data_IF_905116219400
#
_entry.id   IF_905116219400
#
_cell.length_a   1.000
_cell.length_b   1.000
_cell.length_c   1.000
_cell.angle_alpha   90.00
_cell.angle_beta   90.00
_cell.angle_gamma   90.00
#
_symmetry.space_group_name_H-M   'P 1'
#
loop_
_entity.id
_entity.type
_entity.pdbx_description
1 polymer ?
#
# COMPACT_ATOMS: atom_id res chain seq x y z
N UNK A 1 -10.14 -0.26 -12.46
CA UNK A 1 -9.49 -0.24 -11.17
C UNK A 1 -10.19 -0.10 -9.61
N UNK A 2 -11.19 0.97 -9.68
CA UNK A 2 -11.87 1.05 -8.23
C UNK A 2 -12.75 -0.45 -7.81
N UNK A 3 -13.14 -1.35 -9.09
CA UNK A 3 -14.10 -2.12 -8.68
C UNK A 3 -13.21 -3.68 -8.11
N UNK A 4 -11.88 -3.57 -8.69
CA UNK A 4 -10.65 -4.65 -7.56
C UNK A 4 -10.56 -4.29 -6.45
N UNK A 5 -10.39 -2.35 -6.28
CA UNK A 5 -9.83 -2.17 -4.84
C UNK A 5 -11.36 -3.01 -4.11
N UNK A 6 -12.68 -2.39 -4.45
CA UNK A 6 -13.40 -2.82 -3.48
C UNK A 6 -13.55 -4.15 -3.08
N UNK A 7 -12.95 -5.17 -4.10
CA UNK A 7 -13.86 -6.89 -4.20
C UNK A 7 -12.43 -6.60 -3.07
N UNK A 8 -11.27 -5.98 -2.88
CA UNK A 8 -9.65 -6.46 -2.20
C UNK A 8 -10.17 -6.32 -0.67
N UNK A 9 -11.11 -5.52 -0.59
CA UNK A 9 -11.76 -4.71 0.79
C UNK A 9 -12.24 -5.65 1.64
N UNK A 10 -13.63 -6.31 0.53
CA UNK A 10 -14.37 -7.46 0.98
C UNK A 10 -13.97 -8.51 1.78
N UNK A 11 -13.03 -9.19 0.72
CA UNK A 11 -12.30 -10.29 0.93
C UNK A 11 -11.42 -10.15 1.92
N UNK A 12 -11.19 -8.97 1.81
CA UNK A 12 -10.14 -8.98 3.16
C UNK A 12 -10.94 -9.23 4.49
N UNK A 13 -12.36 -8.72 4.74
CA UNK A 13 -13.30 -8.82 5.64
C UNK A 13 -13.56 -10.14 5.78
N UNK A 14 -13.97 -11.02 4.49
CA UNK A 14 -14.87 -12.42 4.59
C UNK A 14 -13.59 -13.37 5.37
N UNK A 15 -12.36 -12.75 4.66
CA UNK A 15 -11.07 -14.07 4.70
C UNK A 15 -10.59 -13.94 6.79
N UNK A 16 -11.06 -15.12 6.83
CA UNK A 16 -11.06 -15.33 8.86
C UNK A 16 -9.72 -15.41 9.24
N UNK A 17 -8.56 -15.19 8.27
CA UNK A 17 -7.17 -15.73 8.74
C UNK A 17 -6.86 -13.96 9.54
N UNK A 18 -5.88 -14.36 10.37
CA UNK A 18 -5.28 -13.16 10.33
C UNK A 18 -4.61 -12.11 9.84
N UNK A 19 -4.44 -10.92 10.24
CA UNK A 19 -4.08 -9.76 8.52
C UNK A 19 -2.65 -10.28 8.00
N UNK A 20 -1.51 -10.77 9.47
CA UNK A 20 0.14 -11.30 9.00
C UNK A 20 -0.35 -12.59 7.79
N UNK A 21 -0.96 -13.46 8.25
CA UNK A 21 -1.21 -14.41 7.28
C UNK A 21 -2.12 -14.06 5.83
N UNK A 22 -2.55 -13.38 6.15
CA UNK A 22 -4.01 -12.81 5.04
C UNK A 22 -2.94 -11.92 4.19
N UNK A 23 -2.03 -11.08 4.02
CA UNK A 23 -1.04 -10.44 3.83
C UNK A 23 -0.03 -11.00 2.79
N UNK A 24 0.34 -12.23 3.54
CA UNK A 24 1.73 -13.22 3.49
C UNK A 24 1.32 -14.04 2.40
N UNK A 25 0.09 -14.41 2.41
CA UNK A 25 -0.11 -15.33 1.19
C UNK A 25 -0.42 -14.20 0.04
N UNK A 26 -1.56 -13.62 0.27
CA UNK A 26 -0.77 -12.49 -1.06
C UNK A 26 0.03 -11.91 -1.77
N UNK A 27 1.46 -12.02 -1.24
CA UNK A 27 2.43 -11.75 -1.29
C UNK A 27 2.89 -12.38 -2.20
N UNK A 28 3.02 -13.60 -1.56
CA UNK A 28 3.19 -15.47 -2.33
C UNK A 28 2.83 -15.25 -3.16
N UNK A 29 1.58 -15.07 -3.66
CA UNK A 29 0.42 -15.28 -4.75
C UNK A 29 0.96 -14.35 -6.01
N UNK A 30 1.25 -13.49 -5.52
CA UNK A 30 1.37 -11.98 -6.45
C UNK A 30 3.04 -12.30 -6.93
N UNK A 31 3.89 -12.31 -5.97
CA UNK A 31 5.50 -12.75 -6.20
C UNK A 31 5.54 -14.01 -7.44
N UNK A 32 4.70 -15.21 -7.30
CA UNK A 32 4.81 -16.60 -7.88
C UNK A 32 4.37 -15.92 -9.21
N UNK A 33 3.20 -15.38 -9.39
CA UNK A 33 2.43 -14.57 -11.28
C UNK A 33 3.40 -13.66 -11.58
N UNK A 34 3.98 -12.95 -10.76
CA UNK A 34 4.67 -11.85 -11.22
C UNK A 34 6.10 -12.71 -11.64
N UNK A 35 6.91 -13.53 -10.98
CA UNK A 35 8.02 -14.63 -11.44
C UNK A 35 7.25 -14.99 -12.74
N UNK A 36 6.75 -15.91 -12.96
CA UNK A 36 6.32 -16.78 -14.31
C UNK A 36 5.65 -15.99 -15.64
N UNK A 37 5.28 -14.67 -15.05
CA UNK A 37 5.00 -13.94 -16.14
C UNK A 37 6.36 -13.26 -16.74
N UNK A 38 7.47 -12.73 -15.77
CA UNK A 38 9.04 -12.52 -16.22
C UNK A 38 9.26 -13.83 -17.11
N UNK A 39 9.26 -15.03 -16.41
CA UNK A 39 10.24 -15.95 -17.19
C UNK A 39 9.32 -15.96 -18.09
N UNK A 40 8.12 -16.32 -18.42
CA UNK A 40 8.07 -16.56 -19.61
C UNK A 40 7.94 -15.16 -20.82
N UNK A 41 7.73 -14.09 -20.38
CA UNK A 41 8.55 -12.79 -21.38
C UNK A 41 9.99 -13.11 -21.80
N UNK A 42 10.72 -13.95 -20.87
CA UNK A 42 12.56 -14.12 -20.64
C UNK A 42 13.36 -12.32 -20.64
N UNK A 43 12.75 -11.91 -19.43
CA UNK A 43 12.88 -10.49 -19.44
C UNK A 43 13.25 -10.92 -17.98
N UNK A 44 14.21 -11.91 -17.96
CA UNK A 44 14.92 -12.03 -16.78
C UNK A 44 16.33 -10.57 -16.23
N UNK A 45 16.10 -10.07 -15.00
CA UNK A 45 17.16 -9.68 -14.29
C UNK A 45 18.12 -8.45 -15.11
N UNK A 46 17.69 -7.50 -15.72
CA UNK A 46 18.82 -6.64 -15.65
C UNK A 46 18.65 -5.27 -14.95
N UNK A 47 18.66 -5.40 -13.63
CA UNK A 47 18.59 -3.95 -12.53
C UNK A 47 19.83 -3.99 -11.75
N UNK A 48 20.14 -2.59 -11.82
CA UNK A 48 21.36 -1.97 -11.09
C UNK A 48 21.34 -2.44 -9.74
N UNK A 49 22.12 -2.95 -8.59
CA UNK A 49 22.33 -3.15 -7.67
C UNK A 49 21.61 -2.04 -6.64
N UNK A 50 22.51 -0.60 -6.99
CA UNK A 50 21.43 0.84 -6.33
C UNK A 50 20.43 0.54 -6.30
N UNK A 51 19.78 0.06 -7.77
CA UNK A 51 18.30 0.45 -7.86
C UNK A 51 17.53 -1.00 -7.29
N UNK A 52 18.18 -1.64 -7.15
CA UNK A 52 17.60 -3.05 -6.17
C UNK A 52 16.92 -2.51 -4.81
N UNK A 53 18.56 -2.28 -4.06
CA UNK A 53 18.20 -2.13 -2.74
C UNK A 53 17.10 -0.72 -2.08
N UNK A 54 17.05 -0.03 -3.47
CA UNK A 54 15.92 1.15 -3.41
C UNK A 54 14.27 0.15 -3.55
N UNK A 55 14.43 -0.09 -4.23
CA UNK A 55 12.99 -0.94 -4.62
C UNK A 55 12.58 -1.51 -3.58
N UNK A 56 13.91 -2.42 -2.51
CA UNK A 56 13.76 -3.05 -1.65
C UNK A 56 13.04 -2.32 -0.16
N UNK A 57 13.35 -1.36 -0.11
CA UNK A 57 13.28 -0.20 1.00
C UNK A 57 11.47 0.53 0.33
N UNK A 58 10.99 0.34 -0.84
CA UNK A 58 10.12 0.59 -0.99
C UNK A 58 8.95 -0.28 -0.92
N UNK A 59 9.66 -1.34 -0.97
CA UNK A 59 8.60 -3.05 -0.75
C UNK A 59 8.42 -3.19 0.80
N UNK A 60 9.12 -2.73 1.72
CA UNK A 60 9.37 -2.91 2.85
C UNK A 60 7.98 -1.57 3.48
N UNK A 61 7.87 -0.59 2.45
CA UNK A 61 6.96 0.77 2.90
C UNK A 61 5.56 0.13 2.26
N UNK A 62 5.83 -0.99 0.84
CA UNK A 62 4.29 -1.50 0.59
C UNK A 62 3.84 -2.47 1.79
N UNK A 63 5.01 -3.33 2.28
CA UNK A 63 4.66 -4.61 3.25
C UNK A 63 3.31 -3.42 4.43
N UNK A 64 4.43 -2.88 4.79
CA UNK A 64 3.71 -2.17 6.17
C UNK A 64 1.75 -1.20 5.76
N UNK A 65 2.31 -1.00 4.52
CA UNK A 65 1.05 -0.50 3.91
C UNK A 65 -0.32 -1.54 4.00
N UNK A 66 0.48 -2.52 3.39
CA UNK A 66 -0.80 -3.82 3.59
C UNK A 66 -1.01 -3.80 4.71
N UNK A 67 -0.34 -4.19 5.78
CA UNK A 67 -0.62 -4.85 7.56
C UNK A 67 -1.23 -3.69 7.71
N UNK A 68 -1.06 -2.57 8.04
CA UNK A 68 -1.80 -1.71 8.47
C UNK A 68 -3.05 -1.16 7.74
N UNK A 69 -3.50 -1.84 6.21
CA UNK A 69 -4.81 -1.45 5.89
C UNK A 69 -5.50 -2.35 6.10
N UNK A 70 -5.19 -3.93 5.94
CA UNK A 70 -6.13 -5.00 6.13
C UNK A 70 -6.08 -5.06 7.65
N UNK A 71 -5.22 -4.20 8.56
CA UNK A 71 -5.66 -4.08 10.35
C UNK A 71 -6.72 -3.69 10.25
N UNK A 72 -6.64 -2.25 9.73
CA UNK A 72 -7.38 -1.15 9.95
C UNK A 72 -9.27 -1.73 9.00
N UNK A 73 -9.46 -2.75 8.46
CA UNK A 73 -10.31 -3.48 7.73
C UNK A 73 -10.97 -4.76 9.19
N UNK A 74 -10.25 -5.26 10.02
CA UNK A 74 -10.08 -6.20 10.53
C UNK A 74 -10.55 -5.21 12.24
N UNK A 75 -10.35 -4.35 12.83
CA UNK A 75 -10.64 -3.60 13.82
C UNK A 75 -11.70 -2.75 13.88
N UNK A 76 -11.92 -2.49 12.20
CA UNK A 76 -12.84 -1.89 11.88
C UNK A 76 -14.01 -2.21 11.01
N UNK A 77 -14.14 -1.63 9.96
CA UNK A 77 -14.99 -2.14 8.77
C UNK A 77 -14.37 -1.29 7.47
N UNK A 78 -14.71 -2.25 5.99
CA UNK A 78 -13.79 -2.10 5.03
C UNK A 78 -14.40 -0.21 4.51
N UNK A 79 -15.67 -0.16 4.90
CA UNK A 79 -15.68 1.45 4.61
C UNK A 79 -14.68 2.72 5.46
N UNK A 80 -14.32 2.55 6.22
CA UNK A 80 -13.08 2.82 6.96
C UNK A 80 -12.20 3.39 6.57
N UNK A 81 -11.91 1.75 6.35
CA UNK A 81 -11.13 1.65 5.70
C UNK A 81 -10.38 2.21 4.28
N UNK A 82 -11.33 2.46 3.23
CA UNK A 82 -11.57 2.85 1.96
C UNK A 82 -11.34 4.50 2.04
N UNK A 83 -12.46 4.81 2.92
CA UNK A 83 -12.30 6.45 3.02
C UNK A 83 -11.04 6.60 3.36
N UNK A 84 -10.37 6.15 4.61
CA UNK A 84 -8.76 6.79 4.91
C UNK A 84 -8.05 6.47 4.06
N UNK A 85 -8.10 5.80 2.80
CA UNK A 85 -7.65 5.51 1.43
C UNK A 85 -7.80 6.54 0.89
N UNK A 86 -9.09 7.78 0.65
CA UNK A 86 -9.29 8.60 -0.16
C UNK A 86 -8.03 9.72 0.94
N UNK A 87 -7.79 9.82 1.72
CA UNK A 87 -7.01 11.08 2.07
C UNK A 87 -5.71 10.62 1.23
N UNK A 88 -5.03 9.85 0.56
CA UNK A 88 -3.82 9.95 0.18
C UNK A 88 -4.03 10.98 -0.93
N UNK A 89 -4.96 11.43 -1.53
CA UNK A 89 -5.15 12.37 -2.46
C UNK A 89 -4.40 13.77 -1.89
N UNK A 90 -5.03 14.14 -0.88
CA UNK A 90 -4.26 14.97 -0.01
C UNK A 90 -2.78 15.20 0.48
N UNK A 91 -2.57 13.65 0.83
CA UNK A 91 -1.05 13.45 1.20
C UNK A 91 -0.39 13.87 0.03
N UNK A 92 -0.74 13.00 -1.70
CA UNK A 92 -0.03 13.25 -2.65
C UNK A 92 -0.07 14.63 -3.23
N UNK A 93 -1.01 15.60 -3.06
CA UNK A 93 -0.63 16.80 -3.17
C UNK A 93 -0.10 17.47 -2.32
N UNK A 94 0.36 17.06 -1.27
CA UNK A 94 1.30 18.14 -0.22
C UNK A 94 2.90 17.20 -0.43
N UNK A 95 3.03 15.71 -0.37
CA UNK A 95 4.46 15.37 -0.78
C UNK A 95 5.16 15.47 -2.02
N UNK A 96 3.74 15.07 -3.24
CA UNK A 96 4.77 15.44 -4.42
C UNK A 96 5.31 16.89 -4.81
N UNK A 97 4.83 17.92 -4.93
CA UNK A 97 5.11 19.11 -5.06
C UNK A 97 7.09 19.10 -4.08
N UNK A 98 7.07 18.03 -3.30
CA UNK A 98 8.19 18.47 -2.16
C UNK A 98 9.42 17.73 -2.82
N UNK A 99 8.67 16.15 -3.29
CA UNK A 99 9.70 15.05 -4.36
C UNK A 99 10.07 15.23 -5.78
N UNK A 100 9.08 15.91 -6.29
CA UNK A 100 9.36 16.14 -7.52
C UNK A 100 9.37 17.52 -8.22
N UNK A 101 9.36 18.62 -6.67
CA UNK A 101 9.62 20.18 -7.18
C UNK A 101 8.75 20.87 -7.95
N UNK A 102 7.74 20.01 -8.14
CA UNK A 102 6.27 20.72 -9.19
C UNK A 102 5.91 21.55 -8.38
N UNK A 103 4.68 22.70 -9.07
CA UNK A 103 4.35 23.58 -8.44
C UNK A 103 2.93 22.98 -7.81
N UNK A 104 2.23 23.11 -6.40
CA UNK A 104 1.38 23.09 -5.33
C UNK A 104 0.16 23.43 -6.15
N UNK A 105 -0.69 22.92 -6.45
CA UNK A 105 -1.94 22.97 -6.94
C UNK A 105 -3.13 23.18 -5.89
N UNK A 106 -3.68 24.90 -5.74
CA UNK A 106 -4.51 25.26 -4.79
C UNK A 106 -5.89 24.02 -5.33
N UNK A 107 -6.02 23.47 -6.26
CA UNK A 107 -7.69 22.55 -6.30
C UNK A 107 -7.49 21.27 -5.83
N UNK A 108 -5.99 20.91 -5.53
CA UNK A 108 -5.90 19.56 -5.03
C UNK A 108 -5.84 19.80 -3.69
N UNK A 109 -5.55 20.77 -3.40
CA UNK A 109 -5.31 21.08 -1.87
C UNK A 109 -7.00 21.16 -1.21
N UNK A 110 -7.46 22.09 -1.68
CA UNK A 110 -9.03 22.25 -1.61
C UNK A 110 -9.79 20.66 -1.24
N UNK A 111 -9.66 20.04 -2.38
CA UNK A 111 -10.18 18.55 -2.48
C UNK A 111 -9.97 17.81 -1.56
N UNK A 112 -8.39 17.82 -1.17
CA UNK A 112 -7.77 16.66 -0.10
C UNK A 112 -8.55 17.20 1.16
N UNK A 113 -8.69 18.75 1.91
CA UNK A 113 -9.20 19.18 2.58
C UNK A 113 -11.15 19.15 2.68
N UNK A 114 -11.71 18.47 1.90
CA UNK A 114 -12.85 18.71 1.79
C UNK A 114 -12.95 16.55 2.16
N UNK A 115 -11.76 15.97 1.84
CA UNK A 115 -11.79 14.49 1.75
C UNK A 115 -11.64 14.50 3.79
N UNK A 116 -10.86 15.29 4.07
CA UNK A 116 -10.67 15.29 5.21
C UNK A 116 -11.84 15.64 6.32
N UNK A 117 -12.85 16.75 5.99
CA UNK A 117 -13.99 17.40 6.40
C UNK A 117 -14.90 16.33 6.74
N UNK A 118 -15.23 15.79 5.37
CA UNK A 118 -15.97 14.19 5.40
C UNK A 118 -15.75 13.20 6.31
N UNK A 119 -14.18 12.91 6.44
CA UNK A 119 -13.90 11.59 7.05
C UNK A 119 -13.89 12.13 9.01
N UNK A 120 -13.93 13.52 9.02
CA UNK A 120 -13.60 13.89 10.40
C UNK A 120 -15.51 13.76 10.82
N UNK A 121 -16.33 14.32 10.13
CA UNK A 121 -17.53 13.78 10.18
C UNK A 121 -18.39 12.62 10.57
N UNK A 122 -17.62 11.80 9.58
CA UNK A 122 -17.96 10.05 9.36
C UNK A 122 -17.19 9.65 10.97
N UNK A 123 -15.61 9.94 11.16
CA UNK A 123 -15.14 9.53 12.40
C UNK A 123 -16.28 10.19 13.92
N UNK A 124 -16.86 11.35 13.73
CA UNK A 124 -17.61 12.03 14.90
C UNK A 124 -18.81 11.28 15.04
N UNK A 125 -19.54 10.31 14.09
CA UNK A 125 -21.14 9.05 14.38
C UNK A 125 -20.48 8.05 14.50
N UNK A 126 -19.30 7.49 14.47
CA UNK A 126 -18.70 6.26 14.37
C UNK A 126 -17.07 6.33 15.18
N UNK A 127 -17.17 7.25 16.29
CA UNK A 127 -15.90 7.04 17.40
C UNK A 127 -15.70 6.33 17.62
N UNK A 128 -16.29 4.83 17.76
CA UNK A 128 -15.88 3.52 18.20
C UNK A 128 -15.12 2.81 17.45
N UNK A 129 -14.54 3.13 15.99
CA UNK A 129 -13.58 2.94 15.48
C UNK A 129 -12.19 3.51 14.92
N UNK A 130 -12.25 4.50 15.98
CA UNK A 130 -10.79 5.15 16.30
C UNK A 130 -9.65 3.96 15.66
N UNK A 131 -9.56 3.19 15.96
CA UNK A 131 -8.23 2.26 15.94
C UNK A 131 -8.28 1.98 14.40
N UNK A 132 -9.09 1.71 13.49
CA UNK A 132 -9.39 1.85 12.18
C UNK A 132 -8.98 2.14 11.70
N UNK A 133 -9.48 4.01 12.12
CA UNK A 133 -8.98 4.91 11.42
C UNK A 133 -7.33 5.55 11.45
N UNK A 134 -6.77 5.10 12.64
CA UNK A 134 -5.29 5.34 12.93
C UNK A 134 -4.80 4.52 11.97
N UNK A 135 -4.96 3.19 11.68
CA UNK A 135 -4.06 2.38 10.77
C UNK A 135 -4.91 2.67 9.04
N UNK A 136 -5.69 2.92 8.85
CA UNK A 136 -5.99 3.24 7.77
C UNK A 136 -5.29 4.81 6.86
N UNK A 137 -5.32 5.57 8.43
CA UNK A 137 -4.33 6.88 7.80
C UNK A 137 -2.82 6.74 7.57
N UNK A 138 -2.28 5.51 8.42
CA UNK A 138 -0.91 5.12 8.62
C UNK A 138 -0.90 4.81 6.83
N UNK A 139 -1.73 3.82 6.96
CA UNK A 139 -1.95 3.12 5.54
C UNK A 139 -1.96 3.94 4.33
N UNK A 140 -2.58 4.93 4.06
CA UNK A 140 -2.62 6.15 3.17
C UNK A 140 -1.05 7.02 2.98
N UNK A 141 -1.12 7.39 4.01
CA UNK A 141 0.44 7.79 4.39
C UNK A 141 1.31 7.08 3.33
N UNK A 142 1.73 5.75 3.61
CA UNK A 142 2.45 4.89 3.33
C UNK A 142 2.30 4.28 1.94
N UNK A 143 0.90 4.26 1.32
CA UNK A 143 0.58 4.52 -0.13
C UNK A 143 1.13 5.16 -0.81
N UNK A 144 0.97 6.69 -0.39
CA UNK A 144 1.34 8.00 -1.06
C UNK A 144 2.89 7.76 -1.10
N UNK A 145 3.34 7.59 -0.36
CA UNK A 145 4.88 7.66 -0.02
C UNK A 145 6.17 6.03 -1.06
N UNK A 146 5.04 5.44 -0.90
CA UNK A 146 5.50 3.86 -1.80
C UNK A 146 5.31 4.60 -3.70
N UNK A 147 3.93 4.82 -3.60
CA UNK A 147 3.84 5.19 -4.91
C UNK A 147 4.81 6.32 -5.40
N UNK A 148 5.49 7.45 -4.44
CA UNK A 148 5.97 8.69 -5.46
C UNK A 148 7.68 8.22 -5.27
N UNK A 149 7.63 6.91 -4.53
CA UNK A 149 9.15 6.28 -4.22
C UNK A 149 9.27 5.75 -5.88
N UNK A 150 8.12 4.80 -6.23
CA UNK A 150 8.00 4.18 -7.64
C UNK A 150 7.82 5.18 -8.93
N UNK A 151 7.37 6.06 -8.45
CA UNK A 151 7.71 7.16 -9.82
C UNK A 151 9.49 7.62 -9.98
N UNK A 152 10.27 7.09 -9.29
CA UNK A 152 11.50 7.64 -9.53
C UNK A 152 11.89 6.40 -10.43
N UNK A 153 11.71 5.01 -10.21
CA UNK A 153 11.59 3.79 -10.93
C UNK A 153 10.84 3.43 -12.38
N UNK A 154 9.84 4.01 -12.65
CA UNK A 154 9.05 4.22 -13.16
C UNK A 154 9.96 4.63 -14.51
N UNK A 155 9.68 4.18 -15.81
CA UNK A 155 10.66 4.97 -17.15
C UNK A 155 11.69 4.14 -17.46
N UNK A 156 12.51 3.78 -16.20
CA UNK A 156 13.67 3.15 -16.16
C UNK A 156 14.09 1.19 -16.31
N UNK A 157 13.11 0.86 -15.23
CA UNK A 157 12.69 -0.41 -14.86
C UNK A 157 11.14 -0.91 -15.70
N UNK A 158 10.98 -2.21 -15.19
CA UNK A 158 9.75 -2.33 -16.21
C UNK A 158 8.32 -2.44 -14.80
N UNK A 159 7.66 -2.10 -14.59
CA UNK A 159 7.23 -1.95 -13.45
C UNK A 159 6.58 -3.50 -13.12
N UNK A 160 6.33 -4.32 -13.48
CA UNK A 160 6.45 -5.80 -12.91
C UNK A 160 7.37 -6.42 -11.91
N UNK A 161 8.92 -6.02 -12.92
CA UNK A 161 9.83 -6.61 -12.19
C UNK A 161 10.19 -5.59 -10.93
N UNK A 162 9.35 -4.24 -10.99
CA UNK A 162 9.34 -3.17 -9.48
C UNK A 162 8.73 -4.22 -8.93
N UNK A 163 7.12 -4.28 -9.07
CA UNK A 163 6.44 -5.10 -7.93
C UNK A 163 6.71 -6.21 -7.83
N UNK A 164 7.61 -7.09 -8.49
CA UNK A 164 8.04 -8.22 -8.05
C UNK A 164 9.25 -8.65 -7.10
N UNK A 165 9.97 -7.90 -7.28
CA UNK A 165 11.23 -7.60 -5.95
C UNK A 165 10.42 -6.63 -4.63
N UNK A 166 9.14 -5.85 -4.91
CA UNK A 166 8.50 -5.59 -3.19
C UNK A 166 7.47 -6.50 -3.06
N UNK A 167 7.12 -7.86 -3.64
CA UNK A 167 6.25 -8.62 -3.59
C UNK A 167 7.51 -9.43 -2.38
N UNK A 168 8.08 -9.71 -2.99
CA UNK A 168 9.49 -10.69 -2.57
C UNK A 168 10.03 -10.16 -1.16
N UNK A 169 10.30 -8.79 -1.35
CA UNK A 169 10.50 -7.93 0.13
C UNK A 169 9.72 -8.39 1.33
N UNK A 170 8.49 -8.30 0.71
CA UNK A 170 7.31 -8.01 1.26
C UNK A 170 6.95 -9.94 2.45
N UNK A 171 7.11 -11.00 1.10
CA UNK A 171 7.37 -12.55 1.83
C UNK A 171 8.46 -12.34 2.39
N UNK A 172 9.52 -12.21 2.45
CA UNK A 172 10.75 -11.94 3.35
C UNK A 172 10.71 -11.86 4.83
N UNK A 173 9.88 -10.31 4.71
CA UNK A 173 9.86 -9.35 6.10
C UNK A 173 8.66 -10.19 6.87
N UNK A 174 7.57 -10.58 6.00
CA UNK A 174 6.47 -11.23 7.35
C UNK A 174 7.11 -12.84 7.59
N UNK A 175 7.70 -13.68 6.84
CA UNK A 175 8.37 -14.67 6.76
C UNK A 175 8.92 -14.27 8.11
N UNK A 176 9.90 -13.50 8.35
CA UNK A 176 10.67 -13.79 9.10
C UNK A 176 10.33 -12.89 10.75
N UNK A 177 9.03 -12.19 10.55
CA UNK A 177 8.24 -12.22 11.78
C UNK A 177 7.18 -13.31 12.32
N UNK A 178 6.42 -14.20 10.75
CA UNK A 178 6.13 -15.44 11.57
C UNK A 178 6.77 -16.35 12.36
N UNK A 179 8.27 -16.81 11.93
CA UNK A 179 9.37 -17.77 12.96
C UNK A 179 9.48 -16.85 14.36
N UNK A 180 9.78 -15.40 13.94
CA UNK A 180 10.31 -14.82 15.32
C UNK A 180 8.44 -14.65 16.54
N UNK A 181 7.72 -14.93 15.77
CA UNK A 181 6.73 -15.13 16.71
C UNK A 181 6.19 -16.45 17.36
N UNK A 182 6.47 -17.42 16.46
CA UNK A 182 6.24 -19.07 17.01
C UNK A 182 7.44 -19.37 17.92
N UNK A 183 8.78 -18.44 18.44
CA UNK A 183 9.59 -18.73 19.39
C UNK A 183 9.12 -18.44 20.14
#
# INVERSE_FOLDING_TARGET
MVLVLGFTGILGKLITLNTIHLVWYRMIIAFITLALFLVYKKELFSIKRKDFFGIVGVGTLVTIHWLCFFESIKVSNVSVAVVCLATSSLFTAILEPIFFKRKLLKYELVMGLIVIAALAYILGVESKYISGYIYGLVAAFLGTLFTIFNGKYIGRIDAAKITMIEMLTGVVIISCLLAYKED
#
